data_IF_380320265299
#
_entry.id   IF_380320265299
#
_cell.length_a   1.000
_cell.length_b   1.000
_cell.length_c   1.000
_cell.angle_alpha   90.00
_cell.angle_beta   90.00
_cell.angle_gamma   90.00
#
_symmetry.space_group_name_H-M   'P 1'
#
loop_
_entity.id
_entity.type
_entity.pdbx_description
1 polymer ?
#
# COMPACT_ATOMS: atom_id res chain seq x y z
N UNK A 1 2.21 -29.06 -0.46
CA UNK A 1 3.07 -28.39 -1.30
C UNK A 1 3.37 -27.09 -0.91
N UNK A 2 4.95 -26.66 -1.10
CA UNK A 2 5.07 -25.21 -1.36
C UNK A 2 5.47 -24.35 -2.51
N UNK A 3 4.38 -23.68 -2.33
CA UNK A 3 4.28 -22.79 -3.63
C UNK A 3 4.83 -21.37 -2.81
N UNK A 4 6.43 -21.26 -4.45
CA UNK A 4 6.94 -19.63 -4.17
C UNK A 4 6.31 -18.80 -4.99
N UNK A 5 6.27 -17.39 -3.96
CA UNK A 5 5.56 -16.22 -4.68
C UNK A 5 6.51 -15.77 -6.09
N UNK A 6 5.39 -14.90 -6.61
CA UNK A 6 6.20 -14.77 -8.15
C UNK A 6 7.02 -13.70 -7.56
N UNK A 7 8.48 -13.54 -8.58
CA UNK A 7 9.42 -13.33 -8.26
C UNK A 7 9.12 -11.81 -9.34
N UNK A 8 9.77 -10.85 -9.37
CA UNK A 8 9.48 -9.83 -10.13
C UNK A 8 10.89 -8.50 -9.69
N UNK A 9 11.58 -8.52 -11.03
CA UNK A 9 12.69 -7.46 -10.81
C UNK A 9 13.91 -7.71 -9.78
N UNK A 10 14.87 -8.36 -10.56
CA UNK A 10 15.73 -8.79 -9.57
C UNK A 10 15.33 -10.13 -8.17
N UNK A 11 14.32 -10.70 -8.43
CA UNK A 11 13.98 -11.89 -7.68
C UNK A 11 13.25 -11.22 -6.49
N UNK A 12 12.99 -9.97 -6.59
CA UNK A 12 11.68 -9.93 -5.53
C UNK A 12 10.46 -9.62 -5.63
N UNK A 13 10.02 -10.25 -4.25
CA UNK A 13 8.12 -11.07 -4.69
C UNK A 13 7.43 -9.77 -4.52
N UNK A 14 6.47 -9.95 -4.88
CA UNK A 14 5.33 -8.45 -5.27
C UNK A 14 4.08 -9.19 -4.26
N UNK A 15 4.06 -8.28 -3.91
CA UNK A 15 2.58 -8.65 -2.80
C UNK A 15 1.77 -7.41 -2.98
N UNK A 16 0.23 -7.56 -2.62
CA UNK A 16 -0.64 -7.06 -2.64
C UNK A 16 -1.14 -6.61 -1.52
N UNK A 17 -1.36 -5.38 -1.21
CA UNK A 17 -0.92 -4.93 0.49
C UNK A 17 -2.42 -4.00 0.31
N UNK A 18 -3.51 -4.66 1.38
CA UNK A 18 -4.56 -3.49 1.98
C UNK A 18 -4.42 -2.92 2.61
N UNK A 19 -4.74 -1.33 3.26
CA UNK A 19 -4.74 -0.84 4.74
C UNK A 19 -5.82 0.26 4.65
N UNK A 20 -6.87 -0.22 5.93
CA UNK A 20 -7.71 1.16 5.83
C UNK A 20 -7.55 2.16 6.82
N UNK A 21 -8.55 3.17 6.49
CA UNK A 21 -8.22 3.76 7.73
C UNK A 21 -9.24 3.94 8.75
N UNK A 22 -9.14 4.51 9.91
CA UNK A 22 -9.42 4.02 11.55
C UNK A 22 -10.60 4.24 11.10
N UNK A 23 -11.37 2.83 12.04
CA UNK A 23 -12.78 2.69 11.54
C UNK A 23 -13.28 3.08 10.54
N UNK A 24 -12.65 2.54 9.07
CA UNK A 24 -12.96 3.18 7.45
C UNK A 24 -13.52 4.46 7.51
N UNK A 25 -13.08 5.51 8.36
CA UNK A 25 -13.85 6.86 8.08
C UNK A 25 -12.75 7.21 6.79
N UNK A 26 -13.61 8.45 6.08
CA UNK A 26 -13.26 8.36 4.63
C UNK A 26 -11.83 9.90 4.56
N UNK A 27 -11.05 9.44 5.49
CA UNK A 27 -9.85 10.81 5.51
C UNK A 27 -8.91 10.79 4.21
N UNK A 28 -9.20 10.00 3.43
CA UNK A 28 -8.23 10.04 2.61
C UNK A 28 -9.56 10.79 0.91
N UNK A 29 -10.82 11.19 1.09
CA UNK A 29 -11.44 11.44 0.31
C UNK A 29 -11.02 12.84 -0.04
N UNK A 30 -10.38 14.17 0.83
CA UNK A 30 -10.32 15.62 -0.01
C UNK A 30 -9.05 14.88 -0.84
N UNK A 31 -8.85 15.53 -2.55
CA UNK A 31 -7.76 15.32 -3.20
C UNK A 31 -6.64 16.11 -2.25
N UNK A 32 -6.33 17.07 -1.55
CA UNK A 32 -5.04 17.17 -0.79
C UNK A 32 -4.72 15.71 -0.16
N UNK A 33 -5.39 14.99 0.03
CA UNK A 33 -4.89 14.32 1.23
C UNK A 33 -4.65 13.25 0.40
N UNK A 34 -4.92 12.61 -0.61
CA UNK A 34 -4.95 11.73 -1.74
C UNK A 34 -3.36 12.22 -2.29
N UNK A 35 -2.91 13.41 -3.01
CA UNK A 35 -1.92 14.12 -3.45
C UNK A 35 -0.82 13.52 -2.07
N UNK A 36 -0.95 13.94 -1.29
CA UNK A 36 -0.10 14.12 -0.12
C UNK A 36 0.35 12.54 0.14
N UNK A 37 -0.20 11.63 0.48
CA UNK A 37 -0.26 10.20 1.05
C UNK A 37 0.54 9.83 -0.91
N UNK A 38 0.19 10.43 -2.15
CA UNK A 38 1.11 9.65 -3.25
C UNK A 38 2.00 9.99 -3.04
N UNK A 39 2.71 11.78 -2.57
CA UNK A 39 3.72 12.22 -2.86
C UNK A 39 4.81 10.96 -1.49
N UNK A 40 4.22 10.78 0.16
CA UNK A 40 4.65 10.12 0.64
C UNK A 40 4.85 8.41 0.44
N UNK A 41 3.87 7.64 -0.61
CA UNK A 41 4.22 6.80 -1.17
C UNK A 41 5.61 6.87 -2.15
N UNK A 42 5.79 7.58 -3.21
CA UNK A 42 7.28 7.82 -3.55
C UNK A 42 7.97 8.04 -3.21
N UNK A 43 7.90 8.69 -2.15
CA UNK A 43 9.68 8.75 -1.20
C UNK A 43 9.79 7.92 -0.19
N UNK A 44 8.76 7.09 0.26
CA UNK A 44 9.16 5.47 1.08
C UNK A 44 9.64 4.62 -0.26
N UNK A 45 9.07 4.58 -1.33
CA UNK A 45 9.52 3.53 -2.36
C UNK A 45 11.01 3.84 -2.75
N UNK A 46 11.31 5.25 -2.87
CA UNK A 46 12.73 5.40 -3.13
C UNK A 46 13.61 5.43 -2.09
N UNK A 47 13.46 5.93 -1.15
CA UNK A 47 13.91 5.49 0.32
C UNK A 47 14.40 4.06 1.02
N UNK A 48 12.92 2.95 0.05
CA UNK A 48 13.78 1.62 0.52
C UNK A 48 14.18 1.00 -0.73
N UNK A 49 13.93 1.16 -1.80
CA UNK A 49 13.90 0.32 -3.34
C UNK A 49 13.09 -0.47 -3.48
N UNK A 50 11.59 0.26 -3.32
CA UNK A 50 10.57 -0.78 -3.79
C UNK A 50 10.08 -0.27 -5.26
N UNK A 51 9.35 -1.73 -5.69
CA UNK A 51 8.92 -1.27 -7.45
C UNK A 51 7.16 -0.74 -7.12
N UNK A 52 6.70 -0.24 -7.56
CA UNK A 52 4.98 0.07 -7.22
C UNK A 52 4.92 -0.40 -8.41
N UNK A 53 3.89 -1.78 -8.92
CA UNK A 53 3.63 -2.09 -10.15
C UNK A 53 2.11 -1.52 -10.42
N UNK A 54 1.02 -1.28 -9.05
CA UNK A 54 -0.34 -0.53 -9.24
C UNK A 54 -0.57 0.22 -8.09
N UNK A 55 -1.07 0.77 -7.78
CA UNK A 55 -2.06 1.07 -6.81
C UNK A 55 -3.67 2.44 -6.53
N UNK A 56 -4.30 1.89 -5.64
CA UNK A 56 -5.33 3.23 -5.49
C UNK A 56 -5.87 3.28 -4.33
N UNK A 57 -5.81 4.76 -4.47
CA UNK A 57 -6.17 5.46 -3.32
C UNK A 57 -8.05 5.84 -3.10
N UNK A 58 -8.09 4.74 -2.21
CA UNK A 58 -9.73 4.82 -1.80
C UNK A 58 -9.49 5.90 -1.02
N UNK A 59 -11.83 6.71 -0.35
CA UNK A 59 -11.73 7.09 0.67
C UNK A 59 -11.28 6.55 1.71
N UNK A 60 -11.20 5.52 1.62
CA UNK A 60 -11.12 5.24 3.56
C UNK A 60 -10.33 3.69 3.35
N UNK A 61 -9.39 3.42 2.11
CA UNK A 61 -8.65 2.32 2.06
C UNK A 61 -7.72 2.90 0.82
N UNK A 62 -6.69 1.90 1.20
CA UNK A 62 -5.88 1.92 -0.08
C UNK A 62 -5.29 0.52 -0.53
N UNK A 63 -5.05 0.04 -1.69
CA UNK A 63 -4.39 -1.18 -2.06
C UNK A 63 -3.21 -0.76 -2.76
N UNK A 64 -2.14 -1.60 -2.97
CA UNK A 64 -0.84 -1.03 -3.39
C UNK A 64 -0.24 -2.76 -3.72
N UNK A 65 0.03 -2.50 -5.22
CA UNK A 65 1.09 -4.11 -5.59
C UNK A 65 2.63 -2.99 -5.57
N UNK A 66 3.04 -3.90 -4.75
CA UNK A 66 4.70 -3.80 -4.17
C UNK A 66 5.16 -4.94 -3.99
N UNK A 67 6.47 -4.61 -5.00
CA UNK A 67 7.35 -5.66 -4.12
C UNK A 67 8.28 -4.84 -2.91
N UNK A 68 9.00 -6.52 -2.60
CA UNK A 68 9.94 -6.62 -1.20
C UNK A 68 10.72 -5.11 -1.55
N UNK A 69 11.14 -4.63 -0.20
CA UNK A 69 12.29 -3.61 -0.85
C UNK A 69 13.58 -4.29 -0.86
N UNK A 70 14.36 -3.44 -1.53
CA UNK A 70 16.19 -3.54 -1.21
C UNK A 70 16.81 -3.50 0.06
N UNK A 71 16.40 -2.60 1.00
CA UNK A 71 16.80 -1.76 1.76
C UNK A 71 16.47 -2.13 3.56
N UNK A 72 15.09 -2.77 3.21
CA UNK A 72 14.41 -3.06 4.83
C UNK A 72 13.58 -4.82 4.56
N UNK A 73 12.85 -4.48 5.20
CA UNK A 73 11.18 -5.72 5.26
C UNK A 73 9.89 -4.76 4.90
N UNK A 74 9.46 -5.52 4.28
CA UNK A 74 8.09 -4.93 3.75
C UNK A 74 7.02 -4.46 4.63
N UNK A 75 6.88 -5.13 5.99
CA UNK A 75 6.73 -4.33 7.21
C UNK A 75 7.19 -3.19 7.57
N UNK A 76 8.04 -2.97 7.53
CA UNK A 76 8.93 -1.37 7.74
C UNK A 76 8.20 -0.48 6.90
N UNK A 77 8.18 -0.81 5.48
CA UNK A 77 7.78 -0.04 4.44
C UNK A 77 6.54 0.59 4.32
N UNK A 78 5.50 -0.47 5.15
CA UNK A 78 4.02 -0.09 5.15
C UNK A 78 3.79 0.67 6.46
N UNK A 79 4.76 -0.02 7.48
CA UNK A 79 4.52 1.24 8.94
C UNK A 79 5.33 2.53 8.78
N UNK A 80 6.79 2.52 7.79
CA UNK A 80 6.46 3.91 7.82
C UNK A 80 5.59 5.01 6.95
N UNK A 81 4.83 4.19 5.51
CA UNK A 81 3.74 5.01 4.64
C UNK A 81 2.47 5.63 5.89
N UNK A 82 2.49 4.36 6.84
CA UNK A 82 1.22 4.74 8.10
C UNK A 82 1.72 6.16 8.81
N UNK A 83 3.05 5.77 9.45
CA UNK A 83 3.46 7.08 10.31
C UNK A 83 3.26 8.35 9.99
N UNK A 84 4.14 8.19 8.67
CA UNK A 84 4.14 9.89 8.22
C UNK A 84 2.81 10.44 8.09
N UNK A 85 1.48 9.07 7.23
CA UNK A 85 0.71 10.16 6.99
C UNK A 85 -0.15 10.44 8.56
N UNK A 86 0.08 9.87 9.30
CA UNK A 86 -1.17 10.17 10.43
C UNK A 86 -0.50 10.93 11.34
N UNK A 87 0.49 11.83 11.01
CA UNK A 87 0.93 13.00 11.61
C UNK A 87 0.25 14.10 11.07
N UNK A 88 0.17 14.30 9.95
CA UNK A 88 0.00 15.18 9.14
C UNK A 88 -1.61 15.52 9.05
N UNK A 89 -2.77 14.60 8.55
CA UNK A 89 -3.84 14.58 8.16
C UNK A 89 -4.65 14.00 9.28
N UNK A 90 -4.03 13.46 10.54
CA UNK A 90 -4.78 12.85 11.36
C UNK A 90 -5.97 13.98 12.53
N UNK A 91 -7.30 13.97 11.88
CA UNK A 91 -8.54 14.68 12.84
C UNK A 91 -7.80 14.83 14.01
N UNK A 92 -7.77 15.93 14.72
CA UNK A 92 -7.79 16.06 16.62
C UNK A 92 -8.76 14.71 17.37
N UNK A 93 -9.74 14.39 17.03
CA UNK A 93 -10.92 13.82 17.69
C UNK A 93 -10.71 12.26 17.79
N UNK A 94 -10.00 12.12 16.54
CA UNK A 94 -9.37 10.28 16.23
C UNK A 94 -8.30 9.85 16.60
N UNK A 95 -7.95 8.72 17.55
CA UNK A 95 -6.94 8.49 18.27
C UNK A 95 -5.90 7.95 16.79
N UNK A 96 -6.40 7.28 16.09
CA UNK A 96 -5.40 6.56 14.70
C UNK A 96 -5.82 6.92 13.56
N UNK A 97 -4.95 7.28 12.66
CA UNK A 97 -5.44 7.67 11.39
C UNK A 97 -5.37 6.14 10.57
N UNK A 98 -4.84 5.56 10.73
CA UNK A 98 -5.16 3.93 9.85
C UNK A 98 -5.20 2.68 11.14
N UNK A 99 -6.48 1.82 10.63
CA UNK A 99 -6.31 0.60 11.31
C UNK A 99 -5.05 -0.05 11.75
N UNK A 100 -4.36 -0.86 12.56
CA UNK A 100 -3.52 -1.42 13.08
C UNK A 100 -2.94 -2.38 12.00
N UNK A 101 -4.15 -3.28 11.44
CA UNK A 101 -3.58 -4.30 10.65
C UNK A 101 -3.45 -3.99 8.90
N UNK A 102 -3.19 -4.46 8.51
CA UNK A 102 -3.10 -4.30 7.03
C UNK A 102 -2.95 -5.93 6.52
N UNK A 103 -3.59 -6.00 4.99
CA UNK A 103 -3.79 -7.42 5.08
C UNK A 103 -2.54 -7.31 3.82
N UNK A 104 -1.98 -8.46 3.52
CA UNK A 104 -0.77 -9.24 3.03
C UNK A 104 -1.47 -9.99 1.88
N UNK A 105 -1.28 -10.03 0.46
CA UNK A 105 -1.53 -11.20 -0.16
C UNK A 105 -0.04 -11.18 -1.05
N UNK A 106 0.66 -12.16 -1.09
CA UNK A 106 1.76 -12.47 -1.97
C UNK A 106 1.27 -13.08 -2.85
N UNK A 107 1.65 -12.47 -3.74
CA UNK A 107 1.28 -12.68 -5.17
C UNK A 107 2.16 -14.10 -6.18
N UNK A 108 1.67 -14.95 -5.89
CA UNK A 108 2.15 -16.26 -6.40
C UNK A 108 2.26 -16.68 -7.97
N UNK A 109 1.42 -15.85 -8.63
CA UNK A 109 1.30 -16.39 -10.17
C UNK A 109 1.16 -15.48 -10.60
N UNK A 110 1.45 -15.27 -12.20
CA UNK A 110 0.96 -14.28 -13.07
C UNK A 110 -0.74 -14.14 -13.03
N UNK A 111 -1.26 -15.07 -13.11
CA UNK A 111 -2.60 -15.27 -13.18
C UNK A 111 -3.49 -13.93 -11.71
N UNK A 112 -2.58 -14.49 -10.53
CA UNK A 112 -2.72 -13.67 -9.53
C UNK A 112 -2.26 -12.12 -9.86
N UNK A 113 -1.31 -12.13 -10.39
CA UNK A 113 -1.15 -10.81 -10.78
C UNK A 113 -1.74 -10.03 -11.49
N UNK A 114 -2.32 -10.36 -12.66
CA UNK A 114 -3.23 -9.80 -13.44
C UNK A 114 -4.61 -9.33 -12.93
N UNK A 115 -5.41 -9.93 -11.49
CA UNK A 115 -6.23 -9.98 -11.18
C UNK A 115 -6.18 -9.34 -9.98
N UNK A 116 -4.55 -8.96 -9.53
CA UNK A 116 -4.68 -8.07 -8.41
C UNK A 116 -4.61 -6.53 -9.09
N UNK A 117 -4.34 -6.14 -10.43
CA UNK A 117 -4.04 -5.09 -11.03
C UNK A 117 -5.34 -4.83 -12.01
N UNK A 118 -6.10 -5.79 -12.31
CA UNK A 118 -7.59 -5.40 -12.09
C UNK A 118 -8.57 -5.14 -11.37
N UNK A 119 -8.00 -5.37 -10.15
CA UNK A 119 -9.05 -5.07 -9.01
C UNK A 119 -8.63 -3.43 -8.55
N UNK A 120 -7.49 -3.06 -8.59
CA UNK A 120 -6.79 -1.40 -8.99
C UNK A 120 -7.20 -0.90 -9.89
N UNK A 121 -7.39 -1.27 -10.84
CA UNK A 121 -7.87 -0.70 -12.22
C UNK A 121 -9.63 0.30 -12.18
N UNK A 122 -10.03 -1.05 -11.41
CA UNK A 122 -11.46 -0.58 -10.96
C UNK A 122 -11.57 0.10 -10.12
N UNK A 123 -10.74 -0.02 -8.88
CA UNK A 123 -11.27 1.09 -8.50
C UNK A 123 -10.98 2.40 -8.75
N UNK A 124 -10.22 2.66 -9.79
CA UNK A 124 -9.97 3.94 -9.97
C UNK A 124 -10.64 4.90 -10.78
N UNK A 125 -11.84 4.52 -10.84
CA UNK A 125 -13.00 4.77 -11.35
C UNK A 125 -13.65 6.11 -10.16
#
# INVERSE_FOLDING_TARGET
MHVKPVRYQNQRCLHFITFSCYHRVPLLDPPSAKQTFERELEQVRAWYGCYITGYVVMPEHVHLLISEPERSKLSVVIQMLKQIKSQKLRPKHLRHFWQVRYYDFPVWTEAKRIEKLRAIYIGIR
#
